data_IF_427868119126
#
_entry.id   IF_427868119126
#
_cell.length_a   1.000
_cell.length_b   1.000
_cell.length_c   1.000
_cell.angle_alpha   90.00
_cell.angle_beta   90.00
_cell.angle_gamma   90.00
#
_symmetry.space_group_name_H-M   'P 1'
#
loop_
_entity.id
_entity.type
_entity.pdbx_description
1 polymer ?
#
# COMPACT_ATOMS: atom_id res chain seq x y z
N UNK A 1 -47.36 -70.62 9.07
CA UNK A 1 -46.18 -70.01 9.71
C UNK A 1 -45.55 -68.62 8.32
N UNK A 2 -46.20 -67.83 8.93
CA UNK A 2 -45.68 -66.30 8.18
C UNK A 2 -44.57 -65.88 9.03
N UNK A 3 -43.44 -65.79 7.96
CA UNK A 3 -42.69 -64.78 8.43
C UNK A 3 -42.58 -63.70 8.34
N UNK A 4 -42.64 -62.62 8.97
CA UNK A 4 -42.74 -61.30 8.53
C UNK A 4 -41.38 -60.61 8.38
N UNK A 5 -41.24 -59.88 7.45
CA UNK A 5 -39.68 -58.80 7.19
C UNK A 5 -40.13 -57.86 7.60
N UNK A 6 -39.16 -57.23 8.29
CA UNK A 6 -39.44 -55.96 8.49
C UNK A 6 -37.57 -55.00 8.28
N UNK A 7 -38.07 -54.58 7.20
CA UNK A 7 -36.88 -53.54 6.67
C UNK A 7 -36.87 -52.69 7.49
N UNK A 8 -35.65 -51.95 8.33
CA UNK A 8 -35.18 -51.02 9.09
C UNK A 8 -34.42 -50.23 7.87
N UNK A 9 -35.50 -48.54 7.51
CA UNK A 9 -34.25 -48.13 7.25
C UNK A 9 -33.81 -46.76 7.66
N UNK A 10 -32.29 -46.86 7.62
CA UNK A 10 -31.51 -45.93 8.65
C UNK A 10 -31.48 -45.43 7.89
N UNK A 11 -31.82 -43.41 7.93
CA UNK A 11 -31.63 -42.50 7.60
C UNK A 11 -30.01 -42.04 8.41
N UNK A 12 -29.48 -41.93 6.96
CA UNK A 12 -27.92 -41.47 7.07
C UNK A 12 -28.39 -40.04 6.82
N UNK A 13 -28.39 -38.99 8.24
CA UNK A 13 -28.75 -37.72 7.89
C UNK A 13 -26.83 -36.83 7.34
N UNK A 14 -26.74 -36.41 6.47
CA UNK A 14 -25.47 -35.77 6.06
C UNK A 14 -25.40 -34.42 6.22
N UNK A 15 -24.78 -34.45 7.52
CA UNK A 15 -24.62 -32.71 8.10
C UNK A 15 -23.19 -32.04 6.87
N UNK A 16 -23.85 -31.34 5.94
CA UNK A 16 -23.85 -29.94 5.27
C UNK A 16 -22.79 -29.04 6.12
N UNK A 17 -21.75 -29.20 7.11
CA UNK A 17 -21.35 -28.32 7.25
C UNK A 17 -20.90 -27.23 6.48
N UNK A 18 -21.36 -26.38 6.02
CA UNK A 18 -21.00 -25.23 5.35
C UNK A 18 -19.87 -23.96 6.08
N UNK A 19 -18.69 -24.26 5.87
CA UNK A 19 -18.05 -23.31 6.66
C UNK A 19 -18.11 -21.90 6.08
N UNK A 20 -18.93 -21.16 6.48
CA UNK A 20 -18.61 -19.79 6.29
C UNK A 20 -16.99 -18.89 6.18
N UNK A 21 -16.68 -19.14 5.29
CA UNK A 21 -15.34 -18.31 5.19
C UNK A 21 -15.51 -17.15 5.91
N UNK A 22 -14.17 -16.39 6.70
CA UNK A 22 -14.75 -15.31 7.27
C UNK A 22 -14.68 -14.03 6.41
N UNK A 23 -16.16 -13.94 5.87
CA UNK A 23 -16.32 -12.68 4.86
C UNK A 23 -15.68 -11.13 5.90
N UNK A 24 -14.74 -10.55 4.77
CA UNK A 24 -14.03 -9.25 5.42
C UNK A 24 -15.22 -8.46 5.23
N UNK A 25 -15.96 -7.95 6.05
CA UNK A 25 -17.21 -7.14 6.39
C UNK A 25 -16.89 -5.76 5.00
N UNK A 26 -17.99 -6.08 4.15
CA UNK A 26 -18.07 -4.81 3.18
C UNK A 26 -18.33 -3.83 3.97
N UNK A 27 -17.43 -2.84 3.73
CA UNK A 27 -17.79 -1.39 3.94
C UNK A 27 -18.48 -0.45 3.42
N UNK A 28 -19.19 0.35 4.00
CA UNK A 28 -19.56 1.12 3.34
C UNK A 28 -19.38 1.88 1.59
N UNK A 29 -19.92 1.99 0.86
CA UNK A 29 -19.44 1.99 -0.96
C UNK A 29 -18.77 1.19 -1.34
N UNK A 30 -18.84 -0.32 -0.93
CA UNK A 30 -18.25 -1.58 -2.18
C UNK A 30 -16.33 -1.31 -1.68
N UNK A 31 -16.23 -0.57 -0.46
CA UNK A 31 -14.57 -1.10 -0.33
C UNK A 31 -14.85 -2.37 0.80
N UNK A 32 -13.39 -3.20 0.26
CA UNK A 32 -13.27 -4.05 1.56
C UNK A 32 -12.03 -4.31 2.29
N UNK A 33 -11.82 -4.16 3.28
CA UNK A 33 -10.66 -4.44 4.20
C UNK A 33 -9.63 -5.26 3.89
N UNK A 34 -8.71 -4.95 3.47
CA UNK A 34 -7.45 -6.18 2.83
C UNK A 34 -6.40 -6.23 4.12
N UNK A 35 -6.42 -5.79 4.94
CA UNK A 35 -5.50 -6.37 6.37
C UNK A 35 -6.31 -5.86 7.35
N UNK A 36 -6.73 -6.92 8.42
CA UNK A 36 -8.09 -7.39 9.27
C UNK A 36 -7.40 -6.80 10.75
N UNK A 37 -5.85 -6.30 11.12
CA UNK A 37 -5.68 -5.34 12.35
C UNK A 37 -5.01 -6.31 13.11
N UNK A 38 -5.43 -7.95 13.44
CA UNK A 38 -5.00 -8.91 13.73
C UNK A 38 -4.01 -9.58 13.78
N UNK A 39 -3.88 -10.08 12.23
CA UNK A 39 -2.93 -11.13 11.89
C UNK A 39 -2.25 -10.66 10.57
N UNK A 40 -1.07 -11.24 9.89
CA UNK A 40 -0.84 -11.29 8.06
C UNK A 40 -1.40 -11.97 7.41
N UNK A 41 -2.78 -12.56 7.43
CA UNK A 41 -3.33 -13.54 6.70
C UNK A 41 -3.72 -12.51 5.31
N UNK A 42 -3.56 -13.33 4.04
CA UNK A 42 -3.83 -13.11 2.97
C UNK A 42 -2.26 -11.93 2.48
N UNK A 43 -1.31 -11.92 3.41
CA UNK A 43 0.17 -11.02 3.16
C UNK A 43 1.33 -11.75 3.63
N UNK A 44 2.17 -11.05 2.84
CA UNK A 44 3.39 -12.17 3.65
C UNK A 44 4.65 -10.55 4.12
N UNK A 45 5.42 -11.21 4.60
CA UNK A 45 6.33 -10.39 5.17
C UNK A 45 8.07 -10.39 4.16
N UNK A 46 8.66 -9.69 3.80
CA UNK A 46 9.78 -10.04 3.35
C UNK A 46 10.49 -8.66 3.79
N UNK A 47 11.69 -9.13 3.97
CA UNK A 47 12.92 -7.79 4.43
C UNK A 47 14.28 -8.43 3.91
N UNK A 48 15.41 -7.72 3.85
CA UNK A 48 16.65 -7.59 3.04
C UNK A 48 17.73 -8.73 3.68
N UNK A 49 17.34 -8.99 5.24
CA UNK A 49 17.90 -10.27 5.68
C UNK A 49 17.03 -11.39 5.17
N UNK A 50 16.16 -11.45 4.66
CA UNK A 50 15.55 -12.95 4.59
C UNK A 50 15.18 -13.35 6.06
N UNK A 51 15.33 -12.86 7.53
CA UNK A 51 14.76 -13.22 8.73
C UNK A 51 14.28 -12.53 8.94
N UNK A 52 12.82 -14.44 8.99
CA UNK A 52 11.42 -14.60 9.10
C UNK A 52 11.25 -13.87 10.49
N UNK A 53 12.25 -14.46 11.51
CA UNK A 53 12.13 -13.52 12.91
C UNK A 53 11.95 -12.08 13.15
N UNK A 54 13.19 -11.47 12.33
CA UNK A 54 13.22 -10.26 12.06
C UNK A 54 12.22 -9.72 11.57
N UNK A 55 11.63 -10.21 10.85
CA UNK A 55 10.63 -9.56 10.04
C UNK A 55 9.33 -9.33 10.37
N UNK A 56 9.37 -10.07 11.67
CA UNK A 56 7.67 -10.25 12.64
C UNK A 56 8.00 -9.19 13.66
N UNK A 57 9.59 -8.56 13.84
CA UNK A 57 9.69 -7.00 14.56
C UNK A 57 9.52 -5.96 14.01
N UNK A 58 10.20 -6.14 12.86
CA UNK A 58 9.73 -5.06 11.86
C UNK A 58 8.69 -4.82 11.70
N UNK A 59 7.42 -5.61 11.40
CA UNK A 59 6.22 -5.58 11.31
C UNK A 59 5.51 -5.97 12.14
N UNK A 60 5.51 -5.57 13.15
CA UNK A 60 4.29 -5.66 14.43
C UNK A 60 2.78 -5.53 14.20
N UNK A 61 1.76 -6.06 14.88
CA UNK A 61 0.47 -5.61 15.06
C UNK A 61 0.59 -4.97 16.27
N UNK A 62 -0.29 -3.60 16.30
CA UNK A 62 -0.77 -3.23 17.44
C UNK A 62 -2.04 -2.66 17.21
N UNK A 63 -2.76 -2.23 17.97
CA UNK A 63 -3.94 -2.13 17.94
C UNK A 63 -4.82 -1.89 16.68
N UNK A 64 -4.73 -2.94 15.90
CA UNK A 64 -5.59 -2.78 14.41
C UNK A 64 -4.52 -2.25 13.34
N UNK A 65 -3.07 -1.96 13.89
CA UNK A 65 -2.62 -1.31 12.71
C UNK A 65 -1.41 -1.80 12.49
N UNK A 66 -0.78 -2.22 11.67
CA UNK A 66 0.71 -2.33 11.42
C UNK A 66 1.95 -0.99 12.12
N UNK A 67 2.42 -1.35 13.07
CA UNK A 67 3.74 -0.77 13.65
C UNK A 67 4.47 -1.07 13.27
N UNK A 68 4.92 -0.46 12.25
CA UNK A 68 6.85 -0.45 11.47
C UNK A 68 7.77 -0.05 12.35
N UNK A 69 8.84 -0.98 12.77
CA UNK A 69 9.80 -0.76 13.88
C UNK A 69 9.24 -0.42 15.36
N UNK A 70 8.11 -0.99 15.89
CA UNK A 70 7.94 -1.23 17.12
C UNK A 70 8.99 -1.99 18.31
N UNK A 71 9.40 -1.38 19.52
CA UNK A 71 10.36 -2.17 19.75
C UNK A 71 11.30 -2.64 19.38
N UNK A 72 11.92 -1.74 18.47
CA UNK A 72 13.01 -1.77 17.19
C UNK A 72 14.75 -1.78 18.40
N UNK A 73 15.07 -3.23 18.38
CA UNK A 73 16.79 -3.22 18.98
C UNK A 73 17.32 -2.24 18.89
N UNK A 74 17.67 -1.67 19.83
CA UNK A 74 18.63 -0.05 19.12
C UNK A 74 19.49 -0.02 18.50
N UNK A 75 20.37 -1.39 18.83
CA UNK A 75 21.48 -1.89 17.64
C UNK A 75 21.44 -1.76 16.16
N UNK A 76 20.36 -1.30 15.92
CA UNK A 76 19.58 -1.40 14.64
C UNK A 76 18.60 -0.04 14.39
N UNK A 77 19.09 0.78 15.31
CA UNK A 77 18.63 2.24 15.31
C UNK A 77 20.00 3.30 14.40
N UNK A 78 20.04 4.15 13.75
CA UNK A 78 21.15 4.55 12.55
C UNK A 78 21.93 3.53 11.71
N UNK A 79 21.43 2.08 11.49
CA UNK A 79 21.96 1.45 10.37
C UNK A 79 22.64 2.27 9.53
N UNK A 80 24.08 2.57 9.10
CA UNK A 80 24.80 3.29 8.63
C UNK A 80 24.73 2.29 6.96
N UNK A 81 24.42 1.52 7.49
CA UNK A 81 25.01 0.62 5.67
C UNK A 81 24.46 -0.50 5.15
N UNK A 82 23.73 -1.45 5.97
CA UNK A 82 23.07 -2.75 5.97
C UNK A 82 21.41 -2.79 5.24
N UNK A 83 21.06 -1.79 5.94
CA UNK A 83 19.68 -2.18 5.81
C UNK A 83 19.22 -2.90 5.47
N UNK A 84 19.45 -4.48 7.05
CA UNK A 84 19.19 -5.46 6.94
C UNK A 84 17.43 -5.72 6.96
N UNK A 85 16.98 -4.60 7.60
CA UNK A 85 15.00 -4.42 7.84
C UNK A 85 14.76 -3.98 6.71
N UNK A 86 15.23 -3.14 5.82
CA UNK A 86 14.13 -2.69 4.81
C UNK A 86 13.30 -3.81 4.23
N UNK A 87 12.08 -3.67 3.53
CA UNK A 87 11.67 -4.43 2.98
C UNK A 87 9.74 -3.87 2.72
N UNK A 88 9.15 -4.68 2.68
CA UNK A 88 7.73 -4.74 2.27
C UNK A 88 6.94 -5.40 3.16
N UNK A 89 5.69 -5.51 3.38
CA UNK A 89 4.49 -6.30 3.70
C UNK A 89 3.65 -5.74 2.61
N UNK A 90 3.58 -7.38 1.80
CA UNK A 90 2.79 -7.63 0.37
C UNK A 90 1.09 -8.46 1.01
N UNK A 91 0.48 -7.98 -0.17
CA UNK A 91 -0.60 -8.77 -0.64
C UNK A 91 -0.26 -9.78 -1.19
N UNK A 92 -0.72 -11.27 -0.47
CA UNK A 92 -0.60 -12.09 -1.36
C UNK A 92 -1.59 -12.33 -2.96
N UNK A 93 -2.45 -11.40 -2.91
CA UNK A 93 -3.11 -11.12 -3.81
C UNK A 93 -3.11 -10.52 -5.00
N UNK A 94 -2.88 -10.13 -6.16
CA UNK A 94 -2.80 -9.07 -7.79
C UNK A 94 -4.16 -8.49 -7.66
N UNK A 95 -3.60 -7.34 -7.77
CA UNK A 95 -5.04 -6.37 -8.09
C UNK A 95 -4.76 -5.47 -9.46
N UNK A 96 -5.62 -5.42 -10.24
CA UNK A 96 -5.59 -4.74 -11.43
C UNK A 96 -6.25 -2.91 -11.32
N UNK A 97 -7.58 -3.46 -11.04
CA UNK A 97 -8.61 -1.82 -11.56
C UNK A 97 -8.99 -1.81 -9.94
N UNK A 98 -8.26 -0.84 -9.28
CA UNK A 98 -9.09 -0.87 -8.03
C UNK A 98 -9.21 0.83 -7.66
N UNK A 99 -9.47 1.22 -6.51
CA UNK A 99 -9.20 2.70 -5.46
C UNK A 99 -8.99 1.57 -4.12
N UNK A 100 -6.94 1.99 -3.78
CA UNK A 100 -6.53 1.67 -2.36
C UNK A 100 -6.89 2.82 -1.59
N UNK A 101 -7.00 2.48 -0.52
CA UNK A 101 -7.54 3.89 0.85
C UNK A 101 -6.52 3.42 1.75
N UNK A 102 -5.41 4.21 2.39
CA UNK A 102 -4.63 3.72 3.73
C UNK A 102 -4.65 4.84 4.48
N UNK A 103 -4.33 4.69 5.90
CA UNK A 103 -3.67 6.17 6.52
C UNK A 103 -2.51 5.33 7.17
N UNK A 104 -1.41 6.05 7.32
CA UNK A 104 -0.14 6.30 7.70
C UNK A 104 0.24 7.43 8.50
N UNK A 105 0.95 7.35 9.61
CA UNK A 105 1.19 8.39 10.90
C UNK A 105 2.65 7.81 10.70
N UNK A 106 3.50 9.24 10.94
CA UNK A 106 4.98 8.34 11.59
C UNK A 106 5.24 8.76 13.35
N UNK A 107 5.84 7.77 13.62
CA UNK A 107 6.61 7.73 14.74
C UNK A 107 7.34 8.67 15.06
N UNK A 108 8.64 8.21 16.07
CA UNK A 108 10.05 8.93 16.77
C UNK A 108 11.12 8.38 16.38
N UNK A 109 10.89 7.43 16.05
CA UNK A 109 12.04 6.25 16.50
C UNK A 109 12.92 6.36 14.90
N UNK A 110 14.07 6.14 14.79
CA UNK A 110 14.69 6.24 13.82
C UNK A 110 15.10 5.01 13.31
N UNK A 111 15.55 4.16 12.74
CA UNK A 111 16.15 2.55 12.30
C UNK A 111 16.59 2.41 11.51
N UNK A 112 16.94 3.59 10.21
CA UNK A 112 18.12 3.53 9.46
C UNK A 112 18.21 5.20 9.01
N UNK A 113 19.26 6.15 9.00
CA UNK A 113 19.73 7.24 9.11
C UNK A 113 20.27 7.70 7.74
N UNK A 114 19.32 8.26 6.94
CA UNK A 114 19.64 8.29 5.30
C UNK A 114 19.56 10.11 5.47
N UNK A 115 20.50 11.09 6.42
CA UNK A 115 20.31 12.49 6.72
C UNK A 115 19.25 12.99 6.13
N UNK A 116 18.99 13.47 5.00
CA UNK A 116 17.30 14.32 4.77
C UNK A 116 16.35 13.43 4.47
N UNK A 117 16.27 12.05 4.76
CA UNK A 117 15.47 11.02 4.66
C UNK A 117 15.05 9.74 5.50
N UNK A 118 15.61 10.60 6.76
CA UNK A 118 15.00 9.73 7.94
C UNK A 118 13.58 9.73 8.02
N UNK A 119 12.76 10.38 7.02
CA UNK A 119 11.36 9.64 7.04
C UNK A 119 11.16 9.42 5.71
N UNK A 120 11.54 8.20 5.58
CA UNK A 120 10.96 7.17 4.27
C UNK A 120 10.47 6.29 4.16
N UNK A 121 9.44 5.84 3.79
CA UNK A 121 8.69 5.07 3.31
C UNK A 121 7.84 4.74 1.88
N UNK A 122 7.17 4.40 1.79
CA UNK A 122 6.12 3.99 0.49
C UNK A 122 5.09 3.09 0.53
N UNK A 123 4.03 3.22 -0.09
CA UNK A 123 3.55 1.91 -1.03
C UNK A 123 3.76 2.02 -2.12
N UNK A 124 4.24 0.53 -2.90
CA UNK A 124 4.29 0.05 -3.91
C UNK A 124 2.98 -0.57 -4.37
N UNK A 125 2.47 -0.35 -5.89
CA UNK A 125 1.34 -1.03 -6.19
C UNK A 125 2.02 -1.54 -7.83
N UNK A 126 1.21 -2.32 -8.46
CA UNK A 126 1.37 -3.09 -9.40
C UNK A 126 2.28 -3.88 -9.44
N UNK A 127 2.94 -4.37 -8.15
CA UNK A 127 4.44 -4.70 -8.32
C UNK A 127 4.48 -6.36 -8.54
N UNK A 128 5.47 -6.17 -9.65
CA UNK A 128 5.56 -7.56 -10.72
C UNK A 128 6.60 -8.83 -10.05
N UNK A 129 6.96 -8.34 -9.77
CA UNK A 129 8.40 -9.31 -9.53
C UNK A 129 8.63 -9.82 -7.46
N UNK A 130 7.87 -9.42 -6.18
CA UNK A 130 8.07 -9.43 -5.18
C UNK A 130 10.00 -9.10 -4.81
N UNK A 131 10.20 -8.06 -4.65
CA UNK A 131 11.85 -8.12 -3.86
C UNK A 131 11.28 -6.90 -3.37
N UNK A 132 12.94 -6.63 -2.79
CA UNK A 132 12.87 -5.59 -1.73
C UNK A 132 13.18 -4.27 -2.52
N UNK A 133 13.52 -3.98 -3.66
CA UNK A 133 13.60 -3.52 -4.88
C UNK A 133 12.48 -3.63 -5.98
N UNK A 134 10.91 -3.58 -5.46
CA UNK A 134 10.62 -4.50 -6.75
C UNK A 134 9.91 -3.13 -8.43
N UNK A 135 10.25 -4.39 -9.09
CA UNK A 135 8.99 -3.70 -9.86
C UNK A 135 8.11 -3.54 -10.04
N UNK A 136 7.31 -1.86 -9.55
CA UNK A 136 6.52 -1.83 -9.52
C UNK A 136 6.23 0.05 -9.91
N UNK A 137 5.70 0.45 -9.68
CA UNK A 137 4.88 2.33 -9.14
C UNK A 137 5.06 2.24 -7.32
N UNK A 138 5.61 3.36 -7.28
CA UNK A 138 5.42 3.54 -5.81
C UNK A 138 4.85 4.83 -5.66
N UNK A 139 3.85 5.07 -4.35
CA UNK A 139 3.02 6.17 -4.03
C UNK A 139 3.84 5.91 -2.71
N UNK A 140 5.15 7.24 -3.09
CA UNK A 140 5.89 7.72 -1.77
C UNK A 140 5.24 8.11 -0.59
N UNK A 141 5.74 7.97 0.66
CA UNK A 141 5.42 8.03 1.79
C UNK A 141 6.47 8.80 2.45
N UNK A 142 6.99 10.21 2.55
CA UNK A 142 8.39 10.71 2.37
C UNK A 142 8.42 12.12 3.12
N UNK A 143 9.02 12.39 4.25
CA UNK A 143 9.35 13.76 4.69
C UNK A 143 10.82 14.22 4.82
N UNK A 144 10.65 15.06 4.16
CA UNK A 144 12.60 15.89 3.97
C UNK A 144 12.25 16.80 5.72
N UNK A 145 12.61 15.95 6.41
CA UNK A 145 12.79 16.94 7.41
C UNK A 145 13.70 18.22 8.02
N UNK A 146 14.98 18.08 7.03
CA UNK A 146 15.75 19.16 6.94
C UNK A 146 15.75 20.38 6.04
N UNK A 147 14.61 20.44 4.84
CA UNK A 147 13.97 21.06 4.04
C UNK A 147 12.37 21.49 4.67
N UNK A 148 12.11 21.02 5.48
CA UNK A 148 10.79 20.91 5.64
C UNK A 148 9.36 20.41 4.63
N UNK A 149 10.05 19.57 3.45
CA UNK A 149 9.60 19.19 2.48
C UNK A 149 8.74 17.62 2.59
N UNK A 150 7.19 17.90 2.36
CA UNK A 150 6.75 16.75 1.63
C UNK A 150 6.49 16.19 0.37
N UNK A 151 7.08 15.10 0.58
CA UNK A 151 6.97 14.12 -0.64
C UNK A 151 6.21 13.26 -1.01
N UNK A 152 5.11 13.26 0.12
CA UNK A 152 4.21 12.22 0.03
C UNK A 152 3.39 12.55 -1.07
N UNK A 153 3.03 11.10 -2.24
CA UNK A 153 2.28 11.48 -3.17
C UNK A 153 3.05 11.04 -4.51
N UNK A 154 4.96 11.87 -3.93
CA UNK A 154 5.54 11.70 -5.26
C UNK A 154 5.47 10.13 -6.19
N UNK A 155 5.78 10.21 -7.29
CA UNK A 155 6.16 8.64 -7.88
C UNK A 155 7.22 8.53 -7.84
N UNK A 156 7.39 7.03 -7.12
CA UNK A 156 9.10 6.50 -8.04
C UNK A 156 8.67 5.27 -8.94
N UNK A 157 8.94 5.77 -10.04
CA UNK A 157 8.97 4.83 -11.06
C UNK A 157 9.52 5.21 -12.78
N UNK A 158 9.60 4.21 -13.61
CA UNK A 158 10.02 4.28 -15.13
C UNK A 158 8.45 3.94 -16.07
N UNK A 159 8.68 4.75 -16.84
CA UNK A 159 8.18 4.21 -18.16
C UNK A 159 6.55 4.62 -18.22
N UNK A 160 6.40 5.82 -17.60
CA UNK A 160 4.62 6.25 -17.41
C UNK A 160 4.76 7.21 -17.95
N UNK A 161 3.88 7.87 -18.13
CA UNK A 161 3.53 9.31 -18.64
C UNK A 161 2.99 10.19 -17.66
N UNK A 162 4.27 10.58 -16.99
CA UNK A 162 2.98 12.05 -15.78
C UNK A 162 2.50 12.95 -15.93
N UNK A 163 1.40 13.62 -15.24
CA UNK A 163 1.03 15.03 -15.53
C UNK A 163 1.61 16.22 -15.09
N UNK A 164 2.27 16.87 -15.94
CA UNK A 164 3.05 18.49 -15.44
C UNK A 164 3.28 19.09 -17.01
N UNK A 165 4.07 20.64 -16.29
CA UNK A 165 3.77 21.44 -17.45
C UNK A 165 5.26 21.90 -18.02
N UNK A 166 6.23 21.16 -16.89
CA UNK A 166 7.69 21.76 -17.39
C UNK A 166 8.77 20.42 -16.81
N UNK A 167 7.84 19.34 -16.66
CA UNK A 167 8.79 17.93 -15.70
C UNK A 167 9.15 18.43 -14.55
N UNK A 168 8.86 19.06 -13.85
CA UNK A 168 9.54 19.47 -12.75
C UNK A 168 8.75 19.07 -11.63
N UNK A 169 7.28 19.41 -11.50
CA UNK A 169 6.49 18.81 -10.59
C UNK A 169 5.04 18.49 -11.27
N UNK A 170 4.15 17.73 -10.47
CA UNK A 170 2.83 17.63 -11.05
C UNK A 170 1.99 18.91 -10.85
N UNK A 171 1.07 18.92 -12.26
CA UNK A 171 0.03 19.77 -12.59
C UNK A 171 -1.25 19.42 -12.82
N UNK A 172 -2.32 19.61 -12.54
CA UNK A 172 -3.53 19.20 -13.10
C UNK A 172 -3.71 19.21 -14.41
N UNK A 173 -4.55 18.39 -15.21
CA UNK A 173 -4.68 18.77 -16.69
C UNK A 173 -5.92 20.47 -16.72
N UNK A 174 -6.69 19.94 -15.77
CA UNK A 174 -7.51 21.74 -15.81
C UNK A 174 -6.29 22.96 -15.41
N UNK A 175 -5.38 23.27 -15.21
CA UNK A 175 -4.42 23.90 -15.12
C UNK A 175 -3.06 24.14 -16.17
N UNK A 176 -3.22 22.91 -17.10
CA UNK A 176 -2.46 22.82 -18.00
C UNK A 176 -1.46 21.80 -17.85
N UNK A 177 -1.26 21.21 -16.42
CA UNK A 177 -0.50 19.59 -16.35
C UNK A 177 -0.53 18.82 -18.19
N UNK A 178 0.04 18.28 -18.47
CA UNK A 178 0.22 17.56 -19.89
C UNK A 178 0.78 16.06 -19.80
N UNK A 179 0.53 15.38 -20.19
CA UNK A 179 1.17 13.63 -20.13
C UNK A 179 2.73 13.70 -20.55
N UNK A 180 3.81 13.85 -19.56
CA UNK A 180 5.20 14.15 -19.83
C UNK A 180 5.62 12.81 -20.16
N UNK A 181 6.31 12.18 -20.35
CA UNK A 181 7.16 10.92 -20.30
C UNK A 181 8.55 10.83 -19.12
N UNK A 182 7.98 10.42 -18.54
CA UNK A 182 8.81 10.17 -17.17
C UNK A 182 10.04 9.17 -17.35
N UNK A 183 10.95 9.45 -16.57
CA UNK A 183 12.66 8.74 -16.46
C UNK A 183 12.14 7.80 -15.27
N UNK A 184 13.32 7.39 -15.15
CA UNK A 184 12.95 6.15 -14.11
C UNK A 184 13.39 7.13 -12.67
N UNK A 185 12.64 7.06 -11.61
CA UNK A 185 12.97 7.60 -10.61
C UNK A 185 11.36 8.43 -9.86
N UNK A 186 12.21 9.25 -9.49
CA UNK A 186 11.16 10.20 -8.63
C UNK A 186 10.36 11.11 -9.63
N UNK A 187 9.06 11.38 -9.11
CA UNK A 187 8.25 12.79 -10.63
C UNK A 187 7.22 13.18 -8.79
N UNK A 188 7.80 14.36 -8.49
CA UNK A 188 6.94 14.97 -7.96
C UNK A 188 5.80 15.61 -7.49
N UNK A 189 4.92 15.19 -6.58
CA UNK A 189 3.86 15.71 -6.50
C UNK A 189 3.99 17.00 -6.55
N UNK A 190 2.45 18.01 -6.19
CA UNK A 190 2.10 19.33 -6.15
C UNK A 190 2.83 19.65 -4.86
N UNK A 191 3.29 20.44 -5.34
CA UNK A 191 4.51 21.37 -3.79
C UNK A 191 3.51 21.95 -3.23
N UNK A 192 2.58 22.24 -2.92
CA UNK A 192 1.88 23.14 -2.29
C UNK A 192 0.83 22.20 -0.83
N UNK A 193 0.93 20.26 -1.42
CA UNK A 193 0.23 19.86 -0.43
C UNK A 193 0.45 19.59 1.07
N UNK A 194 -0.69 20.27 2.01
CA UNK A 194 -0.41 19.97 3.38
C UNK A 194 -0.59 18.38 3.59
N UNK A 195 0.70 18.30 4.12
CA UNK A 195 0.71 16.92 5.00
C UNK A 195 0.84 16.70 6.25
N UNK A 196 0.36 15.60 6.88
CA UNK A 196 0.45 15.49 8.64
C UNK A 196 2.11 14.86 9.00
N UNK A 197 3.34 16.12 9.17
CA UNK A 197 4.39 15.11 9.06
C UNK A 197 4.76 14.58 10.38
N UNK A 198 5.46 15.08 11.01
CA UNK A 198 6.05 15.02 12.61
C UNK A 198 5.03 15.37 13.67
N UNK A 199 3.40 15.42 13.89
CA UNK A 199 2.73 15.84 14.57
C UNK A 199 1.74 15.10 15.15
N UNK A 200 2.07 13.26 15.02
CA UNK A 200 1.44 12.56 15.51
C UNK A 200 -0.27 12.36 14.90
N UNK A 201 -0.42 13.03 13.78
CA UNK A 201 -1.68 13.36 13.29
C UNK A 201 -1.54 12.37 11.81
N UNK A 202 -3.05 11.87 11.56
CA UNK A 202 -2.88 10.41 10.53
C UNK A 202 -3.12 11.16 9.27
N UNK A 203 -2.08 10.78 8.19
CA UNK A 203 -2.17 11.27 7.03
C UNK A 203 -3.26 9.97 6.17
N UNK A 204 -4.09 10.25 5.11
CA UNK A 204 -5.37 9.88 4.09
C UNK A 204 -4.72 9.30 2.95
N UNK A 205 -4.13 8.69 2.67
CA UNK A 205 -3.87 7.84 1.25
C UNK A 205 -4.76 7.37 0.06
N UNK A 206 -4.98 7.71 -0.32
CA UNK A 206 -6.02 7.09 -1.40
C UNK A 206 -5.13 6.88 -3.32
N UNK A 207 -5.14 5.95 -3.76
CA UNK A 207 -4.01 5.61 -5.12
C UNK A 207 -5.78 4.84 -5.80
N UNK A 208 -6.02 5.48 -7.48
CA UNK A 208 -6.75 5.22 -7.85
C UNK A 208 -5.58 4.47 -9.00
N UNK A 209 -6.26 3.21 -9.82
CA UNK A 209 -5.39 2.45 -10.43
C UNK A 209 -6.71 1.80 -11.32
N UNK A 210 -6.08 1.97 -12.68
CA UNK A 210 -7.25 1.82 -13.91
C UNK A 210 -6.37 0.55 -14.64
N UNK A 211 -5.87 -0.57 -14.68
CA UNK A 211 -4.73 -1.51 -15.28
C UNK A 211 -3.57 -0.79 -15.46
N UNK A 212 -3.08 -0.77 -16.74
CA UNK A 212 -2.34 0.03 -17.46
C UNK A 212 -2.44 1.52 -18.09
N UNK A 213 -3.41 1.82 -17.59
CA UNK A 213 -4.18 2.84 -18.69
C UNK A 213 -3.93 4.14 -17.85
N UNK A 214 -4.55 4.72 -16.15
CA UNK A 214 -3.88 5.23 -15.61
C UNK A 214 -3.81 4.96 -14.20
N UNK A 215 -3.17 6.13 -13.51
CA UNK A 215 -2.95 6.29 -11.87
C UNK A 215 -3.16 7.43 -11.15
N UNK A 216 -3.93 7.67 -10.16
CA UNK A 216 -4.21 8.78 -9.64
C UNK A 216 -3.92 8.94 -7.69
N UNK A 217 -2.80 9.66 -7.53
CA UNK A 217 -2.60 9.73 -6.31
C UNK A 217 -3.11 10.70 -5.75
N UNK A 218 -4.14 10.83 -4.25
CA UNK A 218 -4.24 11.46 -3.65
C UNK A 218 -4.11 11.72 -1.97
N UNK A 219 -3.64 12.61 -1.29
CA UNK A 219 -3.41 12.91 -0.13
C UNK A 219 -4.52 14.07 0.52
N UNK A 220 -4.99 13.34 1.81
CA UNK A 220 -5.91 13.91 2.45
C UNK A 220 -7.09 14.53 1.61
N UNK A 221 -7.63 13.53 0.35
CA UNK A 221 -8.71 14.24 0.41
C UNK A 221 -8.05 14.79 -1.10
N UNK A 222 -6.95 15.93 -1.40
CA UNK A 222 -6.15 16.54 -2.86
C UNK A 222 -5.33 15.29 -3.81
N UNK A 223 -5.85 15.77 -4.94
CA UNK A 223 -4.85 14.94 -6.21
C UNK A 223 -3.78 15.71 -6.02
N UNK A 224 -2.69 14.67 -5.80
CA UNK A 224 -1.34 15.58 -5.49
C UNK A 224 -0.26 15.06 -7.08
N UNK A 225 -0.72 13.83 -7.78
CA UNK A 225 -0.35 13.29 -8.98
C UNK A 225 -1.16 12.51 -9.40
N UNK A 226 -0.56 12.34 -11.15
CA UNK A 226 -1.29 11.47 -12.16
C UNK A 226 -0.58 11.00 -12.87
N UNK A 227 -0.74 9.73 -13.46
CA UNK A 227 0.08 9.39 -14.57
C UNK A 227 -0.87 8.34 -15.85
N UNK A 228 -0.31 8.20 -16.73
CA UNK A 228 -1.00 7.62 -17.66
C UNK A 228 -0.08 6.70 -18.41
N UNK A 229 -0.16 5.34 -19.06
CA UNK A 229 0.32 4.67 -19.80
C UNK A 229 1.52 4.06 -18.87
N UNK A 230 0.85 2.98 -17.97
CA UNK A 230 1.51 2.56 -16.89
C UNK A 230 2.24 1.02 -17.17
N UNK A 231 3.64 0.79 -16.66
CA UNK A 231 4.51 -0.12 -17.17
C UNK A 231 3.95 -1.28 -16.97
N UNK A 232 2.61 -1.87 -15.91
CA UNK A 232 2.40 -3.20 -15.48
C UNK A 232 0.84 -2.35 -15.39
N UNK A 233 0.33 -3.65 -15.86
CA UNK A 233 -1.33 -3.61 -15.98
C UNK A 233 -2.01 -4.52 -14.67
N UNK A 234 -1.13 -5.11 -13.85
CA UNK A 234 -1.39 -5.75 -12.33
C UNK A 234 -0.27 -5.97 -11.24
N UNK A 235 -0.37 -6.03 -10.36
CA UNK A 235 0.65 -6.54 -9.33
C UNK A 235 -0.31 -6.76 -7.80
N UNK A 236 0.93 -7.38 -7.13
CA UNK A 236 0.64 -7.05 -5.79
C UNK A 236 1.00 -5.81 -5.11
N UNK A 237 0.67 -5.73 -4.29
CA UNK A 237 0.54 -4.21 -2.97
C UNK A 237 1.44 -4.36 -2.06
N UNK A 238 2.34 -3.73 -1.81
CA UNK A 238 3.33 -3.50 -1.00
C UNK A 238 3.90 -2.43 -0.02
N UNK A 239 3.58 -2.63 1.46
CA UNK A 239 4.17 -1.05 2.49
C UNK A 239 5.45 -1.16 2.85
N UNK A 240 6.22 -0.44 2.92
CA UNK A 240 7.48 -1.05 3.38
C UNK A 240 7.84 -0.11 5.12
N UNK A 241 8.99 -1.01 5.08
CA UNK A 241 9.65 -0.60 6.30
C UNK A 241 10.88 -0.01 6.02
N UNK A 242 11.08 1.08 5.89
CA UNK A 242 12.99 1.90 5.49
C UNK A 242 13.62 2.49 6.56
N UNK A 243 13.49 3.76 6.84
CA UNK A 243 13.82 4.31 7.45
C UNK A 243 13.48 4.81 9.33
N UNK A 244 12.34 5.04 9.35
CA UNK A 244 11.91 5.26 10.27
C UNK A 244 10.66 4.78 11.37
N UNK A 245 10.21 4.85 12.14
CA UNK A 245 9.13 4.13 12.82
C UNK A 245 7.67 4.81 12.12
N UNK A 246 6.71 4.27 11.36
CA UNK A 246 5.75 4.08 10.73
C UNK A 246 4.41 3.29 11.06
N UNK A 247 3.49 4.14 11.28
CA UNK A 247 1.98 3.20 11.20
C UNK A 247 1.30 2.76 10.30
N UNK A 248 0.85 2.12 9.60
CA UNK A 248 -0.44 1.86 8.76
C UNK A 248 -1.57 1.61 9.29
N UNK A 249 -2.84 1.16 9.03
CA UNK A 249 -4.33 1.29 9.37
C UNK A 249 -4.78 1.70 8.47
N UNK A 250 -6.35 1.06 8.59
CA UNK A 250 -7.56 1.37 7.43
C UNK A 250 -7.12 0.80 5.98
N UNK A 251 -6.48 0.22 5.90
CA UNK A 251 -6.03 -0.68 4.44
C UNK A 251 -7.12 -0.85 3.95
N UNK A 252 -7.87 -0.53 2.68
CA UNK A 252 -8.93 -1.20 2.12
C UNK A 252 -9.24 -1.12 0.98
N UNK A 253 -9.58 -1.96 0.11
CA UNK A 253 -9.67 -1.55 -1.88
C UNK A 253 -11.15 -1.92 -2.11
N UNK A 254 -11.61 -0.83 -2.98
CA UNK A 254 -12.73 -1.72 -3.46
C UNK A 254 -12.15 -2.09 -5.14
N UNK A 255 -12.46 -2.86 -5.72
CA UNK A 255 -12.14 -3.30 -7.08
C UNK A 255 -13.12 -3.05 -7.57
N UNK A 256 -12.56 -2.81 -9.20
CA UNK A 256 -13.89 -2.56 -10.60
C UNK A 256 -13.44 -3.81 -11.78
N UNK A 257 -14.38 -4.50 -12.38
CA UNK A 257 -14.65 -5.19 -13.55
C UNK A 257 -14.28 -4.60 -15.03
N UNK A 258 -14.42 -3.22 -14.39
CA UNK A 258 -14.65 -2.19 -15.89
C UNK A 258 -12.88 -1.10 -15.63
N UNK A 259 -12.74 -0.53 -16.82
CA UNK A 259 -12.21 0.47 -16.54
C UNK A 259 -13.22 2.06 -16.17
N UNK A 260 -12.87 2.46 -15.41
CA UNK A 260 -13.67 3.91 -14.71
C UNK A 260 -12.81 5.17 -15.54
N UNK A 261 -13.40 5.92 -16.44
CA UNK A 261 -13.09 6.88 -17.06
C UNK A 261 -12.49 8.01 -15.82
N UNK A 262 -11.11 8.53 -16.42
CA UNK A 262 -9.96 9.36 -14.94
C UNK A 262 -11.20 10.70 -14.51
N UNK A 263 -11.92 11.27 -15.98
CA UNK A 263 -12.73 12.32 -15.28
C UNK A 263 -13.29 11.74 -14.13
N UNK A 264 -14.28 10.92 -13.87
CA UNK A 264 -15.07 10.68 -12.83
C UNK A 264 -14.15 11.17 -11.46
N UNK A 265 -12.96 10.90 -11.51
CA UNK A 265 -11.97 10.97 -10.08
C UNK A 265 -11.57 12.25 -10.35
N UNK A 266 -11.23 12.99 -10.91
CA UNK A 266 -10.75 14.23 -10.80
C UNK A 266 -11.68 15.50 -10.35
N UNK A 267 -12.81 14.85 -9.64
CA UNK A 267 -13.63 16.09 -9.53
C UNK A 267 -13.29 16.30 -7.56
#
# INVERSE_FOLDING_TARGET
MKIKNTVQFTLIALFLISGALPGFAQAKNGFVKIFNGTDFEGWHLKIRSDDAELAKKVYAIEDGMVHVFKDFPKEYELNTGDNATHGLFYTNKKYSKYILKFEYKWGVGIANNFDQFQYDAGCYYHVADDKIWPLGIEYQVRYDHTQKKNHTGDFWAGGLKWYSKDGNSFLLPSEGGQPVLGHGGEHLAAPDVKSNALNGKWNKCEVIVMGDKYTIHKLNGKIVNMATELPYSEGIIGFQSETAEIYYRNIQIKEFDEIIPMENFLK
#
